data_IF_958771927328
#
_entry.id   IF_958771927328
#
_cell.length_a   1.000
_cell.length_b   1.000
_cell.length_c   1.000
_cell.angle_alpha   90.00
_cell.angle_beta   90.00
_cell.angle_gamma   90.00
#
_symmetry.space_group_name_H-M   'P 1'
#
loop_
_entity.id
_entity.type
_entity.pdbx_description
1 polymer ?
#
# COMPACT_ATOMS: atom_id res chain seq x y z
N UNK A 1 -19.39 25.73 19.13
CA UNK A 1 -19.63 24.70 19.74
C UNK A 1 -20.10 25.17 21.37
N UNK A 2 -19.45 26.36 21.96
CA UNK A 2 -20.29 27.33 22.98
C UNK A 2 -21.30 27.43 22.94
N UNK A 3 -22.14 27.68 21.36
CA UNK A 3 -23.26 28.03 21.17
C UNK A 3 -24.44 26.69 21.81
N UNK A 4 -24.21 25.78 20.75
CA UNK A 4 -24.68 24.50 20.94
C UNK A 4 -24.82 24.26 23.40
N UNK A 5 -24.48 24.61 23.54
CA UNK A 5 -23.93 23.65 25.12
C UNK A 5 -25.35 25.07 25.83
N UNK A 6 -25.35 26.51 25.13
CA UNK A 6 -26.00 27.57 25.77
C UNK A 6 -27.62 26.60 25.05
N UNK A 7 -27.73 26.55 24.10
CA UNK A 7 -28.94 26.20 23.35
C UNK A 7 -29.67 24.79 24.40
N UNK A 8 -28.78 23.86 24.63
CA UNK A 8 -29.28 22.88 25.17
C UNK A 8 -29.53 22.93 27.12
N UNK A 9 -28.92 24.13 27.38
CA UNK A 9 -29.13 24.58 29.01
C UNK A 9 -30.38 25.59 28.95
N UNK A 10 -30.54 26.11 28.09
CA UNK A 10 -32.27 27.00 27.44
C UNK A 10 -33.19 25.88 27.71
N UNK A 11 -32.69 24.71 26.56
CA UNK A 11 -33.74 23.49 26.33
C UNK A 11 -33.96 22.88 27.72
N UNK A 12 -33.32 22.34 28.47
CA UNK A 12 -33.13 22.03 29.58
C UNK A 12 -33.87 22.24 30.75
N UNK A 13 -33.61 23.64 30.74
CA UNK A 13 -34.36 25.10 31.67
C UNK A 13 -35.88 25.19 31.61
N UNK A 14 -36.06 24.93 30.51
CA UNK A 14 -37.73 25.02 29.84
C UNK A 14 -38.14 23.64 30.50
N UNK A 15 -37.77 22.59 29.90
CA UNK A 15 -38.39 21.17 29.97
C UNK A 15 -38.28 21.06 31.69
N UNK A 16 -37.36 21.42 32.35
CA UNK A 16 -37.34 20.88 33.99
C UNK A 16 -38.13 22.41 34.31
N UNK A 17 -38.37 23.34 34.05
CA UNK A 17 -39.42 24.33 34.55
C UNK A 17 -40.64 23.70 34.11
N UNK A 18 -41.20 23.54 33.34
CA UNK A 18 -42.26 22.28 32.94
C UNK A 18 -42.74 21.14 33.99
N UNK A 19 -41.40 20.10 33.55
CA UNK A 19 -41.82 19.35 35.04
C UNK A 19 -42.10 19.72 35.95
N UNK A 20 -41.11 20.72 36.91
CA UNK A 20 -41.58 21.46 37.98
C UNK A 20 -42.93 22.19 38.41
N UNK A 21 -43.19 22.49 37.38
CA UNK A 21 -44.91 23.07 37.17
C UNK A 21 -45.69 22.00 37.78
N UNK A 22 -45.85 21.21 36.36
CA UNK A 22 -46.63 19.91 36.66
C UNK A 22 -47.06 19.02 38.16
N UNK A 23 -45.72 18.84 38.69
CA UNK A 23 -45.21 18.39 40.21
C UNK A 23 -45.57 19.58 40.99
N UNK A 24 -45.82 20.75 40.84
CA UNK A 24 -46.43 21.66 41.88
C UNK A 24 -47.76 21.52 41.72
N UNK A 25 -48.11 21.45 40.65
CA UNK A 25 -50.02 21.10 40.41
C UNK A 25 -50.35 19.99 40.79
N UNK A 26 -49.62 18.83 40.45
CA UNK A 26 -50.08 17.48 41.17
C UNK A 26 -49.85 17.54 42.83
N UNK A 27 -49.37 18.28 43.63
CA UNK A 27 -49.24 18.02 44.83
C UNK A 27 -49.90 19.48 45.55
N UNK A 28 -50.51 20.67 44.96
CA UNK A 28 -51.83 21.29 45.06
C UNK A 28 -53.16 20.71 44.78
N UNK A 29 -52.94 20.05 43.90
CA UNK A 29 -54.71 19.02 43.36
C UNK A 29 -55.53 20.66 42.89
N UNK A 30 -54.91 21.44 42.38
CA UNK A 30 -55.52 22.34 41.92
C UNK A 30 -55.44 22.41 39.83
N UNK A 31 -56.70 22.49 39.29
CA UNK A 31 -56.29 22.28 38.07
C UNK A 31 -56.17 23.52 37.26
N UNK A 32 -55.95 24.78 38.29
CA UNK A 32 -55.90 26.41 37.95
C UNK A 32 -54.76 26.80 39.21
N UNK A 33 -54.18 26.70 39.05
CA UNK A 33 -52.42 26.93 40.21
C UNK A 33 -52.49 28.61 40.01
N UNK A 34 -53.35 29.79 38.67
CA UNK A 34 -53.14 31.07 39.06
C UNK A 34 -54.35 31.41 39.29
N UNK A 35 -54.94 31.08 39.42
CA UNK A 35 -56.03 31.49 40.45
C UNK A 35 -56.00 31.63 42.06
N UNK A 36 -55.30 31.03 42.43
CA UNK A 36 -55.23 30.50 44.25
C UNK A 36 -54.10 30.90 44.65
N UNK A 37 -53.81 31.96 45.34
CA UNK A 37 -52.94 32.49 46.17
C UNK A 37 -52.11 31.22 46.86
N UNK A 38 -52.92 30.60 47.84
CA UNK A 38 -51.99 29.34 48.59
C UNK A 38 -51.32 28.55 47.36
N UNK A 39 -51.87 28.24 46.52
CA UNK A 39 -51.38 27.39 44.93
C UNK A 39 -49.77 27.86 44.70
N UNK A 40 -49.93 28.72 44.44
CA UNK A 40 -48.39 29.67 43.79
C UNK A 40 -47.68 29.83 44.78
N UNK A 41 -47.77 29.71 46.26
CA UNK A 41 -46.60 29.54 47.33
C UNK A 41 -45.70 28.13 47.08
N UNK A 42 -46.46 27.20 46.02
CA UNK A 42 -45.89 25.79 46.34
C UNK A 42 -45.22 25.84 44.45
N UNK A 43 -46.21 26.48 43.42
CA UNK A 43 -45.84 25.75 42.57
C UNK A 43 -45.04 27.00 41.79
N UNK A 44 -44.32 28.25 42.01
CA UNK A 44 -43.48 29.21 41.87
C UNK A 44 -42.01 28.83 42.15
N UNK A 45 -41.98 28.33 43.41
CA UNK A 45 -40.57 28.10 44.33
C UNK A 45 -40.29 26.65 43.15
N UNK A 46 -41.37 25.73 43.00
CA UNK A 46 -40.55 24.34 42.33
C UNK A 46 -40.17 23.95 41.32
N UNK A 47 -40.93 25.20 40.53
CA UNK A 47 -40.84 25.96 39.09
C UNK A 47 -39.60 26.30 39.00
N UNK A 48 -39.31 27.25 39.89
CA UNK A 48 -37.86 28.06 39.92
C UNK A 48 -36.34 26.80 40.48
N UNK A 49 -36.29 25.68 41.26
CA UNK A 49 -36.12 24.79 41.70
C UNK A 49 -35.63 24.23 40.03
N UNK A 50 -36.86 23.34 39.47
CA UNK A 50 -36.91 22.73 38.21
C UNK A 50 -35.93 23.53 37.29
N UNK A 51 -36.73 24.23 37.17
CA UNK A 51 -35.30 25.58 36.00
C UNK A 51 -33.73 25.40 36.32
N UNK A 52 -33.00 25.89 37.91
CA UNK A 52 -32.24 25.67 38.24
C UNK A 52 -31.45 24.80 37.59
N UNK A 53 -32.14 23.42 38.30
CA UNK A 53 -32.16 21.62 37.78
C UNK A 53 -31.38 21.49 36.50
N UNK A 54 -32.54 21.89 36.06
CA UNK A 54 -32.32 21.87 34.35
C UNK A 54 -31.21 22.41 34.08
N UNK A 55 -30.71 23.74 34.13
CA UNK A 55 -29.82 24.21 33.70
C UNK A 55 -28.45 23.82 33.95
N UNK A 56 -28.22 22.97 35.40
CA UNK A 56 -26.98 22.40 35.79
C UNK A 56 -26.83 21.10 35.07
N UNK A 57 -27.78 20.63 34.92
CA UNK A 57 -27.94 18.84 34.53
C UNK A 57 -27.53 18.79 32.75
N UNK A 58 -28.67 19.59 32.28
CA UNK A 58 -28.62 19.63 30.82
C UNK A 58 -27.47 19.29 30.21
N UNK A 59 -26.27 19.99 30.46
CA UNK A 59 -24.82 19.59 29.64
C UNK A 59 -24.37 18.62 30.14
N UNK A 60 -24.68 17.90 31.33
CA UNK A 60 -24.16 16.27 31.33
C UNK A 60 -24.79 15.60 30.77
N UNK A 61 -26.48 15.38 30.48
CA UNK A 61 -27.55 14.36 29.61
C UNK A 61 -26.92 14.83 28.12
N UNK A 62 -26.97 15.94 28.19
CA UNK A 62 -26.87 16.08 26.00
C UNK A 62 -25.75 16.50 25.31
N UNK A 63 -24.68 17.73 25.99
CA UNK A 63 -23.17 17.48 25.59
C UNK A 63 -22.08 17.53 25.91
N UNK A 64 -21.94 16.96 26.93
CA UNK A 64 -20.72 15.78 27.37
C UNK A 64 -21.10 14.52 26.83
N UNK A 65 -21.69 13.56 27.34
CA UNK A 65 -21.78 12.64 26.30
C UNK A 65 -21.62 12.44 24.90
N UNK A 66 -22.53 13.31 24.23
CA UNK A 66 -22.54 13.39 22.53
C UNK A 66 -20.64 13.90 22.41
N UNK A 67 -20.24 14.97 23.16
CA UNK A 67 -18.62 15.50 22.27
C UNK A 67 -17.87 13.81 23.31
N UNK A 68 -18.50 12.92 23.62
CA UNK A 68 -17.45 11.68 24.12
C UNK A 68 -17.92 11.31 23.00
N UNK A 69 -18.84 11.01 22.43
CA UNK A 69 -19.61 9.64 21.29
C UNK A 69 -18.63 10.30 20.08
N UNK A 70 -18.92 11.59 19.59
CA UNK A 70 -18.51 12.09 18.84
C UNK A 70 -16.79 12.26 18.82
N UNK A 71 -15.75 11.87 19.71
CA UNK A 71 -14.58 11.72 19.72
C UNK A 71 -14.20 10.11 19.32
N UNK A 72 -14.99 9.21 19.84
CA UNK A 72 -14.71 7.85 19.34
C UNK A 72 -14.76 7.64 17.45
N UNK A 73 -16.51 8.23 17.86
CA UNK A 73 -17.13 8.19 15.93
C UNK A 73 -16.15 8.64 15.32
N UNK A 74 -15.27 9.87 15.61
CA UNK A 74 -14.56 10.08 14.77
C UNK A 74 -13.19 8.79 14.36
N UNK A 75 -12.54 8.24 15.06
CA UNK A 75 -11.64 7.72 15.44
C UNK A 75 -11.67 5.72 14.40
N UNK A 76 -13.37 5.65 13.98
CA UNK A 76 -14.03 5.20 13.50
C UNK A 76 -13.98 5.32 11.88
N UNK A 77 -13.65 4.50 10.80
CA UNK A 77 -13.82 4.84 9.52
C UNK A 77 -14.97 4.91 8.72
N UNK A 78 -15.39 5.74 7.94
CA UNK A 78 -16.99 5.83 7.70
C UNK A 78 -17.47 4.81 7.43
N UNK A 79 -16.79 3.72 6.41
CA UNK A 79 -17.04 2.38 5.98
C UNK A 79 -17.69 2.07 7.25
N UNK A 80 -17.03 1.39 8.43
CA UNK A 80 -17.03 0.84 9.05
C UNK A 80 -18.91 1.23 10.20
N UNK A 81 -18.75 2.63 10.22
CA UNK A 81 -20.44 3.17 10.73
C UNK A 81 -21.42 2.59 9.73
N UNK A 82 -21.58 2.75 8.44
CA UNK A 82 -22.43 2.49 7.07
C UNK A 82 -22.14 0.71 7.62
N UNK A 83 -21.55 0.06 7.40
CA UNK A 83 -21.75 -1.30 7.33
C UNK A 83 -22.32 -1.59 8.53
N UNK A 84 -22.06 -1.08 9.52
CA UNK A 84 -22.63 -1.73 10.92
C UNK A 84 -24.10 -0.38 11.08
N UNK A 85 -24.03 0.12 10.74
CA UNK A 85 -25.27 0.52 10.78
C UNK A 85 -26.56 -0.37 9.96
N UNK A 86 -26.32 -0.47 8.08
CA UNK A 86 -26.36 -1.86 7.30
C UNK A 86 -26.78 -2.91 8.22
N UNK A 87 -26.05 -3.62 8.82
CA UNK A 87 -26.35 -4.84 9.81
C UNK A 87 -26.90 -4.65 10.62
N UNK A 88 -26.92 -3.48 11.45
CA UNK A 88 -28.04 -3.49 12.75
C UNK A 88 -29.35 -3.78 11.88
N UNK A 89 -29.78 -2.86 10.82
CA UNK A 89 -30.78 -3.11 9.99
C UNK A 89 -31.47 -4.68 9.84
N UNK A 90 -30.45 -4.89 9.01
CA UNK A 90 -30.63 -6.29 8.55
C UNK A 90 -30.70 -7.77 10.07
N UNK A 91 -29.98 -7.11 10.70
CA UNK A 91 -30.14 -7.88 12.02
C UNK A 91 -31.36 -8.14 12.67
N UNK A 92 -32.01 -6.88 12.61
CA UNK A 92 -33.45 -6.18 13.56
C UNK A 92 -34.49 -7.02 12.43
N UNK A 93 -34.29 -7.08 11.30
CA UNK A 93 -35.15 -7.62 10.24
C UNK A 93 -34.83 -9.09 10.88
N UNK A 94 -34.53 -9.49 10.51
CA UNK A 94 -33.77 -11.09 11.01
C UNK A 94 -34.84 -11.22 12.30
N UNK A 95 -34.39 -10.45 13.56
CA UNK A 95 -35.24 -10.43 14.90
C UNK A 95 -36.55 -10.63 14.72
N UNK A 96 -37.22 -9.15 13.69
CA UNK A 96 -38.29 -9.45 13.93
C UNK A 96 -39.08 -10.83 13.20
N UNK A 97 -38.58 -11.10 12.56
CA UNK A 97 -38.94 -12.28 11.95
C UNK A 97 -39.08 -13.48 13.01
N UNK A 98 -38.34 -13.80 14.12
CA UNK A 98 -37.66 -14.31 14.42
C UNK A 98 -38.53 -13.80 16.01
N UNK A 99 -38.80 -12.98 16.45
CA UNK A 99 -39.47 -12.37 17.15
C UNK A 99 -41.44 -13.05 17.11
N UNK A 100 -42.07 -13.01 16.11
CA UNK A 100 -42.82 -14.07 15.73
C UNK A 100 -43.45 -15.12 16.49
N UNK A 101 -42.76 -16.64 16.66
CA UNK A 101 -42.30 -17.37 17.08
C UNK A 101 -42.16 -17.07 18.74
N UNK A 102 -41.65 -16.54 19.05
CA UNK A 102 -40.61 -16.35 20.48
C UNK A 102 -41.79 -15.68 21.32
N UNK A 103 -42.68 -14.87 20.47
CA UNK A 103 -43.74 -13.72 21.54
C UNK A 103 -44.96 -14.79 21.72
N UNK A 104 -45.26 -16.08 21.23
CA UNK A 104 -46.33 -17.25 21.48
C UNK A 104 -45.88 -18.25 22.43
N UNK A 105 -44.47 -18.22 22.96
CA UNK A 105 -44.46 -19.20 24.29
C UNK A 105 -45.14 -18.51 25.52
N UNK A 106 -44.95 -19.20 26.02
CA UNK A 106 -46.28 -19.16 27.87
C UNK A 106 -45.38 -18.29 28.51
N UNK A 107 -46.01 -17.34 29.43
CA UNK A 107 -45.49 -16.30 30.41
C UNK A 107 -44.15 -17.12 31.21
N UNK A 108 -43.20 -16.63 31.73
CA UNK A 108 -42.26 -15.22 31.22
C UNK A 108 -41.83 -14.93 29.37
N UNK A 109 -41.51 -15.99 29.47
CA UNK A 109 -40.74 -16.18 28.37
C UNK A 109 -41.29 -15.16 26.78
N UNK A 110 -42.68 -15.11 26.37
CA UNK A 110 -43.12 -14.18 25.58
C UNK A 110 -42.96 -12.90 25.27
N UNK A 111 -42.96 -12.39 26.63
CA UNK A 111 -42.55 -10.61 26.65
C UNK A 111 -41.06 -10.63 26.29
N UNK A 112 -40.12 -11.42 27.06
CA UNK A 112 -38.78 -11.12 27.13
C UNK A 112 -37.90 -11.46 26.13
N UNK A 113 -38.15 -12.82 25.47
CA UNK A 113 -37.45 -13.57 24.44
C UNK A 113 -37.54 -12.56 23.06
N UNK A 114 -38.58 -11.83 22.54
CA UNK A 114 -38.44 -11.07 21.28
C UNK A 114 -37.52 -9.71 21.48
N UNK A 115 -37.21 -9.08 22.88
CA UNK A 115 -36.52 -8.39 23.24
C UNK A 115 -35.21 -8.45 23.20
N UNK A 116 -35.18 -9.93 23.82
CA UNK A 116 -33.04 -10.56 23.94
C UNK A 116 -32.90 -10.61 22.51
N UNK A 117 -34.05 -11.12 21.77
CA UNK A 117 -33.41 -11.26 20.36
C UNK A 117 -33.28 -10.81 19.37
N UNK A 118 -34.20 -9.25 19.51
CA UNK A 118 -33.55 -7.78 19.28
C UNK A 118 -32.11 -7.24 19.28
N UNK A 119 -31.98 -7.51 20.32
CA UNK A 119 -30.26 -7.01 20.89
C UNK A 119 -29.04 -7.96 20.43
N UNK A 120 -29.60 -9.83 20.48
CA UNK A 120 -28.82 -10.54 19.70
C UNK A 120 -28.19 -10.25 18.72
N UNK A 121 -29.65 -10.49 17.17
CA UNK A 121 -29.06 -10.26 16.17
C UNK A 121 -29.26 -8.44 15.97
N UNK A 122 -29.47 -7.70 16.63
CA UNK A 122 -28.71 -6.02 16.36
C UNK A 122 -27.71 -5.80 16.23
N UNK A 123 -26.96 -6.72 17.31
CA UNK A 123 -25.74 -6.93 17.57
C UNK A 123 -24.74 -7.48 16.61
N UNK A 124 -25.13 -9.48 16.39
CA UNK A 124 -24.12 -9.92 15.69
C UNK A 124 -24.52 -9.32 14.24
N UNK A 125 -25.59 -8.93 13.72
CA UNK A 125 -26.58 -8.47 11.97
C UNK A 125 -24.72 -6.94 11.58
N UNK A 126 -24.84 -6.11 12.58
CA UNK A 126 -23.74 -4.88 12.85
C UNK A 126 -22.37 -5.41 13.18
N UNK A 127 -22.00 -6.41 13.91
CA UNK A 127 -20.38 -7.29 14.28
C UNK A 127 -20.18 -7.81 12.57
N UNK A 128 -20.64 -8.48 12.17
CA UNK A 128 -20.97 -9.65 10.80
C UNK A 128 -19.91 -8.62 9.74
N UNK A 129 -21.01 -7.43 9.66
CA UNK A 129 -21.13 -6.64 8.50
C UNK A 129 -19.77 -6.10 8.63
N UNK A 130 -19.74 -5.40 9.88
CA UNK A 130 -18.65 -4.42 9.94
C UNK A 130 -17.14 -5.46 9.60
N UNK A 131 -17.08 -7.18 10.11
CA UNK A 131 -15.41 -7.71 9.95
C UNK A 131 -15.99 -8.19 8.76
N UNK A 132 -16.62 -8.41 8.05
CA UNK A 132 -16.90 -8.62 6.32
C UNK A 132 -16.91 -7.34 5.32
N UNK A 133 -16.80 -6.07 6.33
CA UNK A 133 -17.03 -5.27 4.96
C UNK A 133 -15.60 -4.56 3.91
N UNK A 134 -15.27 -5.53 3.73
CA UNK A 134 -13.98 -5.61 2.67
C UNK A 134 -14.31 -6.68 1.57
N UNK A 135 -14.75 -7.51 2.64
CA UNK A 135 -15.16 -8.58 1.11
C UNK A 135 -16.53 -8.04 0.37
N UNK A 136 -17.55 -7.74 1.20
CA UNK A 136 -18.86 -7.22 1.12
C UNK A 136 -18.51 -6.30 -0.72
N UNK A 137 -17.56 -5.33 -0.24
CA UNK A 137 -17.15 -4.25 -1.15
C UNK A 137 -16.40 -4.78 -2.29
N UNK A 138 -15.60 -5.83 -2.51
CA UNK A 138 -15.01 -6.25 -3.54
C UNK A 138 -15.97 -7.43 -4.13
N UNK A 139 -17.34 -8.00 -3.54
CA UNK A 139 -18.52 -9.08 -4.10
C UNK A 139 -18.86 -7.80 -4.78
N UNK A 140 -19.56 -6.59 -4.15
CA UNK A 140 -20.67 -5.76 -4.79
C UNK A 140 -19.59 -5.10 -6.29
N UNK A 141 -18.51 -4.55 -6.05
CA UNK A 141 -18.22 -4.45 -7.22
C UNK A 141 -17.63 -5.27 -8.55
N UNK A 142 -17.43 -6.86 -7.81
CA UNK A 142 -17.65 -7.79 -9.03
C UNK A 142 -19.08 -8.07 -9.30
N UNK A 143 -20.37 -7.71 -8.50
CA UNK A 143 -21.50 -8.23 -9.47
C UNK A 143 -21.61 -6.65 -9.99
N UNK A 144 -21.27 -6.00 -9.61
CA UNK A 144 -21.23 -4.57 -10.75
C UNK A 144 -20.62 -4.61 -11.74
N UNK A 145 -19.36 -5.19 -12.31
CA UNK A 145 -18.97 -5.69 -13.30
C UNK A 145 -19.48 -6.68 -14.33
N UNK A 146 -20.10 -7.27 -13.73
CA UNK A 146 -20.74 -8.82 -14.50
C UNK A 146 -21.75 -8.17 -15.47
N UNK A 147 -22.68 -6.96 -14.96
CA UNK A 147 -23.72 -6.58 -15.74
C UNK A 147 -23.50 -5.58 -17.02
N UNK A 148 -21.98 -4.48 -17.21
CA UNK A 148 -22.19 -4.11 -18.05
C UNK A 148 -20.66 -3.57 -18.82
N UNK A 149 -21.17 -4.46 -20.27
CA UNK A 149 -20.09 -4.93 -21.04
C UNK A 149 -20.12 -3.12 -21.92
N UNK A 150 -19.25 -2.60 -22.04
CA UNK A 150 -18.42 -1.70 -22.23
C UNK A 150 -18.46 -0.46 -22.84
N UNK A 151 -19.28 1.03 -21.78
CA UNK A 151 -19.37 1.91 -22.03
C UNK A 151 -19.27 2.51 -20.86
N UNK A 152 -18.05 3.37 -20.84
CA UNK A 152 -17.95 4.88 -20.05
C UNK A 152 -19.21 5.03 -19.49
N UNK A 153 -18.91 6.10 -18.16
CA UNK A 153 -17.92 6.02 -16.92
C UNK A 153 -19.13 6.15 -15.93
N UNK A 154 -18.41 6.04 -14.49
CA UNK A 154 -18.79 7.17 -13.39
C UNK A 154 -17.83 7.18 -12.44
N UNK A 155 -17.07 7.94 -11.90
CA UNK A 155 -15.55 8.17 -11.20
C UNK A 155 -15.13 7.77 -9.85
N UNK A 156 -14.13 6.78 -10.12
CA UNK A 156 -13.41 6.62 -8.95
C UNK A 156 -12.03 7.87 -9.32
N UNK A 157 -11.42 8.66 -8.53
CA UNK A 157 -10.40 9.69 -8.59
C UNK A 157 -10.05 9.41 -9.78
N UNK A 158 -10.39 10.86 -10.32
CA UNK A 158 -9.38 11.19 -11.95
C UNK A 158 -7.85 11.08 -12.15
N UNK A 159 -7.35 10.01 -11.48
CA UNK A 159 -5.58 9.74 -11.66
C UNK A 159 -5.19 8.46 -11.33
N UNK A 160 -6.69 7.27 -10.90
CA UNK A 160 -6.55 6.15 -10.66
C UNK A 160 -6.61 5.32 -12.76
N UNK A 161 -7.67 5.99 -13.09
CA UNK A 161 -8.32 5.33 -14.49
C UNK A 161 -7.29 5.45 -15.37
N UNK A 162 -6.09 6.19 -15.18
CA UNK A 162 -4.50 6.00 -16.34
C UNK A 162 -3.78 5.06 -16.40
N UNK A 163 -3.84 4.06 -15.43
CA UNK A 163 -2.73 2.72 -16.10
C UNK A 163 -3.46 1.53 -16.53
N UNK A 164 -2.76 1.07 -17.68
CA UNK A 164 -3.16 0.09 -18.59
C UNK A 164 -3.73 -1.04 -17.92
N UNK A 165 -4.81 -1.73 -17.72
CA UNK A 165 -5.28 -2.91 -17.82
C UNK A 165 -4.72 -4.18 -18.43
N UNK A 166 -3.68 -4.75 -17.80
CA UNK A 166 -2.72 -5.37 -18.48
C UNK A 166 -2.22 -6.43 -17.07
N UNK A 167 -1.48 -7.77 -17.17
CA UNK A 167 -0.90 -8.25 -16.06
C UNK A 167 0.52 -7.21 -15.88
N UNK A 168 0.61 -6.69 -14.38
CA UNK A 168 2.01 -6.61 -13.99
C UNK A 168 2.75 -5.04 -14.35
N UNK A 169 1.97 -3.96 -14.82
CA UNK A 169 2.78 -2.73 -14.69
C UNK A 169 3.97 -2.44 -14.14
N UNK A 170 5.10 -1.51 -14.93
CA UNK A 170 6.12 -1.19 -14.09
C UNK A 170 6.22 0.43 -14.18
N UNK A 171 6.51 0.97 -13.46
CA UNK A 171 7.15 2.72 -13.93
C UNK A 171 8.69 2.22 -13.98
N UNK A 172 9.10 2.93 -14.99
CA UNK A 172 10.46 3.35 -15.22
C UNK A 172 10.92 4.90 -14.84
N UNK A 173 12.18 4.72 -13.98
CA UNK A 173 13.14 5.83 -13.83
C UNK A 173 13.86 6.25 -14.99
N UNK A 174 14.56 7.16 -14.67
CA UNK A 174 15.33 8.11 -15.63
C UNK A 174 16.44 7.17 -15.85
N UNK A 175 17.23 6.54 -14.42
CA UNK A 175 18.48 5.90 -14.14
C UNK A 175 18.09 4.73 -15.27
N UNK A 176 17.52 4.15 -15.30
CA UNK A 176 17.57 3.01 -15.74
C UNK A 176 17.14 3.02 -18.06
N UNK A 177 16.48 4.00 -17.82
CA UNK A 177 16.43 4.75 -19.42
C UNK A 177 17.75 5.14 -19.62
N UNK A 178 18.55 6.09 -19.27
CA UNK A 178 19.95 6.49 -19.65
C UNK A 178 20.90 4.95 -19.92
N UNK A 179 20.55 4.28 -19.37
CA UNK A 179 21.70 2.93 -18.99
C UNK A 179 21.37 2.08 -20.57
N UNK A 180 20.16 2.19 -20.85
CA UNK A 180 19.45 1.52 -22.01
C UNK A 180 19.02 0.14 -22.00
N UNK A 181 19.93 -0.39 -20.89
CA UNK A 181 20.05 -2.19 -21.53
C UNK A 181 18.28 -2.38 -20.84
N UNK A 182 18.00 -1.51 -20.37
CA UNK A 182 16.29 -2.34 -20.66
C UNK A 182 15.87 -2.60 -21.60
N UNK A 183 15.81 -1.98 -22.88
CA UNK A 183 15.60 -2.17 -24.33
C UNK A 183 16.36 -3.73 -24.66
N UNK A 184 17.38 -4.20 -24.15
CA UNK A 184 17.54 -5.59 -24.47
C UNK A 184 16.70 -6.50 -23.66
N UNK A 185 16.61 -6.63 -22.18
CA UNK A 185 15.99 -6.68 -21.00
C UNK A 185 14.51 -6.89 -21.69
N UNK A 186 13.56 -6.11 -22.64
CA UNK A 186 12.20 -5.82 -22.75
C UNK A 186 12.16 -6.94 -24.12
N UNK A 187 13.45 -6.73 -25.03
CA UNK A 187 13.23 -7.85 -26.12
C UNK A 187 13.50 -9.00 -25.61
N UNK A 188 13.99 -9.99 -24.37
CA UNK A 188 13.87 -10.89 -23.81
C UNK A 188 12.74 -11.49 -23.44
N UNK A 189 11.62 -10.54 -23.33
CA UNK A 189 10.26 -10.86 -23.01
C UNK A 189 10.60 -11.20 -21.19
N UNK A 190 11.44 -10.83 -20.48
CA UNK A 190 11.51 -10.80 -19.06
C UNK A 190 10.83 -10.04 -18.38
N UNK A 191 10.10 -8.80 -19.04
CA UNK A 191 9.54 -7.77 -18.72
C UNK A 191 7.85 -7.64 -19.36
N UNK A 192 7.21 -8.83 -18.63
CA UNK A 192 5.65 -8.85 -19.05
C UNK A 192 4.85 -8.02 -19.22
N UNK A 193 4.84 -7.44 -18.76
CA UNK A 193 3.60 -5.83 -17.82
C UNK A 193 4.12 -4.96 -19.20
N UNK A 194 3.44 -3.78 -19.04
CA UNK A 194 3.42 -2.40 -19.86
C UNK A 194 4.55 -1.73 -19.18
N UNK A 195 4.89 -1.07 -20.00
CA UNK A 195 6.02 0.17 -19.34
C UNK A 195 6.08 1.57 -19.25
N UNK A 196 5.46 2.00 -17.96
CA UNK A 196 4.75 3.32 -17.56
C UNK A 196 6.29 4.44 -17.63
N UNK A 197 5.70 5.09 -18.75
CA UNK A 197 7.15 6.48 -18.40
C UNK A 197 5.59 7.56 -18.12
N UNK A 198 5.82 8.08 -16.54
CA UNK A 198 5.30 9.09 -16.23
C UNK A 198 6.06 10.64 -17.18
N UNK A 199 5.05 11.15 -17.36
CA UNK A 199 5.40 12.79 -18.45
C UNK A 199 6.85 13.65 -17.39
N UNK A 200 6.43 13.67 -16.09
CA UNK A 200 7.98 14.15 -15.50
C UNK A 200 8.99 13.41 -15.92
N UNK A 201 9.37 12.45 -15.27
CA UNK A 201 10.47 11.57 -16.29
C UNK A 201 10.86 12.09 -17.81
N UNK A 202 9.97 11.86 -18.34
CA UNK A 202 10.26 12.32 -20.09
C UNK A 202 10.81 14.03 -19.57
N UNK A 203 10.12 14.89 -18.96
CA UNK A 203 10.49 15.95 -18.20
C UNK A 203 12.17 16.09 -18.22
N UNK A 204 12.70 15.19 -17.38
CA UNK A 204 13.84 15.13 -16.37
C UNK A 204 14.69 15.12 -17.61
N UNK A 205 14.51 13.53 -18.89
CA UNK A 205 14.95 13.15 -19.64
C UNK A 205 15.55 14.29 -20.84
N UNK A 206 14.52 15.04 -21.02
CA UNK A 206 14.48 16.78 -21.86
C UNK A 206 15.42 17.53 -21.65
N UNK A 207 15.33 17.85 -20.13
CA UNK A 207 16.51 18.57 -19.16
C UNK A 207 17.75 18.51 -19.15
N UNK A 208 17.63 16.96 -19.35
CA UNK A 208 19.18 16.78 -19.26
C UNK A 208 19.96 16.59 -20.76
N UNK A 209 18.95 16.55 -21.45
CA UNK A 209 19.16 16.26 -23.31
C UNK A 209 19.50 17.99 -23.86
N UNK A 210 19.13 19.00 -22.97
CA UNK A 210 19.52 19.91 -23.26
C UNK A 210 20.35 20.83 -22.04
N UNK A 211 20.78 19.81 -21.07
CA UNK A 211 21.92 20.39 -20.60
C UNK A 211 23.36 21.15 -21.48
N UNK A 212 24.11 22.18 -20.83
CA UNK A 212 25.25 22.95 -20.92
C UNK A 212 26.52 21.55 -21.31
N UNK A 213 26.29 20.65 -20.32
CA UNK A 213 27.30 19.52 -20.03
C UNK A 213 27.19 18.72 -21.09
N UNK A 214 28.24 18.20 -21.56
CA UNK A 214 28.01 17.64 -23.07
C UNK A 214 27.84 16.19 -22.45
N UNK A 215 28.24 15.60 -21.79
CA UNK A 215 28.50 14.41 -21.07
C UNK A 215 26.80 13.98 -20.80
N UNK A 216 26.71 15.06 -19.89
CA UNK A 216 24.95 14.78 -19.47
C UNK A 216 23.84 14.86 -20.71
N UNK A 217 23.95 15.94 -21.99
CA UNK A 217 23.45 15.97 -22.87
C UNK A 217 23.50 14.99 -23.57
N UNK A 218 24.61 14.00 -23.83
CA UNK A 218 24.82 12.62 -24.92
C UNK A 218 23.86 12.08 -23.64
N UNK A 219 24.14 11.77 -22.46
CA UNK A 219 23.02 10.44 -21.89
C UNK A 219 21.98 10.79 -22.16
N UNK A 220 21.32 12.24 -21.67
CA UNK A 220 20.02 12.62 -21.99
C UNK A 220 19.29 12.15 -23.38
N UNK A 221 20.01 12.28 -24.58
CA UNK A 221 19.66 11.91 -26.20
C UNK A 221 19.78 10.46 -26.16
N UNK A 222 20.65 10.16 -25.76
CA UNK A 222 20.73 8.24 -25.23
C UNK A 222 19.47 8.20 -24.70
N UNK A 223 18.57 8.03 -23.43
CA UNK A 223 17.79 8.33 -23.35
C UNK A 223 16.19 8.30 -23.70
N UNK A 224 16.46 9.71 -24.80
CA UNK A 224 15.20 9.62 -25.33
C UNK A 224 15.37 8.91 -26.53
N UNK A 225 16.19 8.40 -26.97
CA UNK A 225 16.46 7.69 -28.22
C UNK A 225 15.92 5.76 -27.74
N UNK A 226 16.58 5.41 -26.30
CA UNK A 226 16.01 3.87 -26.10
C UNK A 226 15.08 4.32 -26.20
N UNK A 227 13.77 5.21 -25.36
CA UNK A 227 12.47 5.41 -24.96
C UNK A 227 11.89 5.26 -26.64
N UNK A 228 12.28 5.94 -27.88
CA UNK A 228 11.84 5.77 -29.09
C UNK A 228 11.91 4.16 -29.72
N UNK A 229 12.71 3.34 -29.32
CA UNK A 229 13.31 2.22 -29.59
C UNK A 229 12.35 1.21 -28.82
N UNK A 230 12.20 1.23 -27.89
CA UNK A 230 10.66 0.30 -26.83
C UNK A 230 9.83 0.85 -27.43
N UNK A 231 9.46 2.16 -27.90
CA UNK A 231 7.40 2.39 -28.54
C UNK A 231 7.96 1.52 -29.47
N UNK A 232 8.69 1.37 -30.30
CA UNK A 232 8.28 -0.10 -31.52
C UNK A 232 8.49 -1.18 -31.37
N UNK A 233 8.61 -1.75 -30.07
CA UNK A 233 8.45 -3.06 -29.64
C UNK A 233 7.03 -3.49 -29.39
N UNK A 234 6.54 -4.83 -30.27
CA UNK A 234 5.23 -4.59 -29.84
C UNK A 234 4.97 -5.09 -28.38
N UNK A 235 5.77 -5.97 -28.04
CA UNK A 235 5.95 -6.51 -26.19
C UNK A 235 6.95 -6.39 -25.47
N UNK A 236 7.05 -5.54 -24.28
CA UNK A 236 6.45 -5.11 -23.90
C UNK A 236 5.95 -3.71 -24.23
N UNK A 237 4.35 -3.10 -23.92
CA UNK A 237 3.82 -1.83 -24.83
C UNK A 237 4.95 -0.68 -23.42
N UNK A 238 5.38 0.15 -24.55
CA UNK A 238 5.68 1.50 -23.76
C UNK A 238 4.69 2.38 -23.70
N UNK A 239 4.21 2.82 -22.83
CA UNK A 239 2.99 4.01 -22.43
C UNK A 239 3.56 5.34 -21.92
N UNK A 240 3.22 6.81 -22.33
CA UNK A 240 3.67 7.60 -21.41
C UNK A 240 2.36 7.83 -20.99
N UNK A 241 2.39 8.24 -19.56
CA UNK A 241 1.05 8.38 -18.73
C UNK A 241 1.47 9.31 -17.90
N UNK A 242 0.15 10.14 -18.02
CA UNK A 242 -0.22 11.64 -17.23
C UNK A 242 -0.33 11.71 -15.80
N UNK A 243 0.62 11.13 -15.19
CA UNK A 243 0.61 10.70 -13.51
C UNK A 243 1.70 11.28 -12.78
N UNK A 244 1.10 12.18 -12.23
CA UNK A 244 1.97 13.04 -11.48
C UNK A 244 1.56 13.39 -9.88
N UNK A 245 2.56 13.22 -9.08
CA UNK A 245 2.45 13.97 -7.40
C UNK A 245 2.54 15.27 -7.39
N UNK A 246 1.74 16.16 -7.55
CA UNK A 246 2.17 17.67 -7.03
C UNK A 246 2.65 18.02 -5.59
N UNK A 247 2.06 17.62 -4.55
CA UNK A 247 2.69 17.49 -3.81
C UNK A 247 4.27 17.44 -3.30
N UNK A 248 4.73 16.67 -4.33
CA UNK A 248 6.10 16.41 -4.06
C UNK A 248 6.56 16.77 -4.80
N UNK A 249 8.31 17.31 -4.52
CA UNK A 249 9.41 17.95 -5.91
C UNK A 249 9.95 16.94 -5.97
N UNK A 250 10.50 16.14 -5.63
CA UNK A 250 12.07 15.13 -6.07
C UNK A 250 11.33 14.08 -7.01
N UNK A 251 12.07 13.79 -8.12
CA UNK A 251 11.78 13.21 -8.98
C UNK A 251 10.98 11.50 -8.38
N UNK A 252 11.89 11.49 -7.70
CA UNK A 252 12.32 9.87 -6.48
C UNK A 252 11.48 9.40 -5.87
N UNK A 253 10.70 10.61 -5.60
CA UNK A 253 9.85 10.97 -4.53
C UNK A 253 8.14 10.60 -5.14
N UNK A 254 7.99 11.48 -6.04
CA UNK A 254 6.98 10.70 -7.18
C UNK A 254 6.75 9.87 -7.46
N UNK A 255 7.89 9.04 -8.32
CA UNK A 255 8.00 7.64 -8.65
C UNK A 255 7.70 6.98 -7.40
N UNK A 256 7.90 7.10 -6.49
CA UNK A 256 7.80 6.14 -5.17
C UNK A 256 6.28 6.51 -4.87
N UNK A 257 5.86 7.78 -4.80
CA UNK A 257 4.28 7.80 -4.49
C UNK A 257 3.13 7.82 -5.23
N UNK A 258 3.50 7.39 -6.48
CA UNK A 258 2.87 6.59 -7.92
C UNK A 258 2.74 5.22 -7.52
N UNK A 259 3.90 4.84 -7.62
CA UNK A 259 4.00 3.32 -7.38
C UNK A 259 3.26 2.31 -5.99
N UNK A 260 3.48 3.09 -4.98
CA UNK A 260 2.69 2.66 -3.62
C UNK A 260 1.23 2.99 -3.87
N UNK A 261 0.48 4.37 -4.49
CA UNK A 261 -0.55 4.47 -4.46
C UNK A 261 -1.09 3.85 -5.34
N UNK A 262 -0.69 3.13 -6.92
CA UNK A 262 -1.10 2.14 -7.76
C UNK A 262 -0.90 0.85 -7.72
N UNK A 263 0.43 0.74 -6.17
CA UNK A 263 0.69 -0.91 -6.33
C UNK A 263 1.45 -1.80 -7.21
N UNK A 264 2.44 -0.53 -8.18
CA UNK A 264 3.13 -1.17 -9.22
C UNK A 264 4.72 -0.87 -8.73
N UNK A 265 5.20 -1.54 -9.45
CA UNK A 265 6.58 -1.92 -9.28
C UNK A 265 7.47 -0.65 -10.24
N UNK A 266 8.13 -0.31 -9.67
CA UNK A 266 9.62 0.45 -10.15
C UNK A 266 11.16 -0.24 -10.51
N UNK A 267 11.15 -0.10 -11.81
CA UNK A 267 12.56 -0.50 -12.65
C UNK A 267 13.02 0.45 -12.54
N UNK A 268 14.55 0.39 -11.64
CA UNK A 268 15.47 1.47 -11.74
C UNK A 268 16.89 1.07 -11.17
N UNK A 269 17.94 1.59 -11.88
CA UNK A 269 19.37 1.28 -11.44
C UNK A 269 19.77 1.77 -10.23
N UNK A 270 19.07 2.81 -9.76
CA UNK A 270 19.75 3.46 -8.64
C UNK A 270 19.63 2.50 -6.82
N UNK A 271 20.67 2.37 -6.34
CA UNK A 271 20.66 1.80 -5.39
C UNK A 271 20.13 2.25 -4.19
N UNK A 272 20.05 3.64 -4.00
CA UNK A 272 19.48 4.21 -2.64
C UNK A 272 18.01 4.40 -2.96
N UNK A 273 17.05 4.68 -4.51
CA UNK A 273 15.88 4.39 -4.57
C UNK A 273 15.18 2.60 -4.29
N UNK A 274 15.96 1.59 -4.46
CA UNK A 274 16.05 0.34 -4.33
C UNK A 274 15.58 -0.13 -2.42
N UNK A 275 16.52 0.98 -2.10
CA UNK A 275 16.85 0.30 -0.21
C UNK A 275 15.50 0.98 0.16
N UNK A 276 15.17 2.43 -0.61
CA UNK A 276 13.85 3.51 0.42
C UNK A 276 12.67 2.90 0.22
N UNK A 277 12.77 2.11 -1.34
CA UNK A 277 11.34 1.60 -1.63
C UNK A 277 10.78 0.25 -1.29
N UNK A 278 12.28 -0.34 -1.19
CA UNK A 278 12.00 -2.11 -0.12
C UNK A 278 11.60 -1.50 1.19
N UNK A 279 11.70 -0.55 1.82
CA UNK A 279 11.26 -0.38 2.86
C UNK A 279 9.74 -0.01 3.19
N UNK A 280 9.27 0.80 2.15
CA UNK A 280 8.06 0.99 1.44
C UNK A 280 6.84 0.26 1.68
N UNK A 281 7.44 -1.33 1.14
CA UNK A 281 6.71 -2.20 0.72
C UNK A 281 6.28 -2.00 -0.88
N UNK A 282 7.60 -1.84 -1.49
CA UNK A 282 7.09 -1.11 -2.99
C UNK A 282 8.32 -1.81 -3.63
N UNK A 283 7.90 -2.66 -4.74
CA UNK A 283 8.33 -3.64 -5.64
C UNK A 283 9.33 -2.85 -6.20
N UNK A 284 11.08 -3.72 -6.42
CA UNK A 284 11.74 -2.80 -7.20
C UNK A 284 12.55 -4.07 -8.02
N UNK A 285 12.42 -3.11 -9.39
CA UNK A 285 13.37 -4.32 -10.63
C UNK A 285 14.60 -3.74 -10.60
N UNK A 286 15.41 -4.19 -10.22
CA UNK A 286 16.80 -3.48 -10.77
C UNK A 286 17.85 -4.22 -11.40
N UNK A 287 18.36 -3.49 -12.50
CA UNK A 287 18.83 -4.09 -13.63
C UNK A 287 20.25 -4.44 -13.07
N UNK A 288 20.69 -4.56 -12.35
CA UNK A 288 22.08 -4.81 -11.98
C UNK A 288 22.28 -5.49 -10.95
N UNK A 289 20.98 -5.78 -10.13
CA UNK A 289 20.51 -6.95 -9.67
C UNK A 289 20.15 -8.22 -10.67
N UNK A 290 19.01 -7.87 -11.47
CA UNK A 290 19.69 -8.87 -12.69
C UNK A 290 20.33 -9.30 -13.85
N UNK A 291 21.41 -8.32 -13.91
CA UNK A 291 22.82 -8.51 -14.42
C UNK A 291 23.50 -9.86 -13.75
N UNK A 292 23.63 -9.14 -12.16
CA UNK A 292 24.32 -10.09 -11.71
C UNK A 292 23.46 -11.43 -11.00
N UNK A 293 22.43 -11.91 -11.40
CA UNK A 293 21.80 -13.27 -11.24
C UNK A 293 21.91 -13.72 -12.07
N UNK A 294 22.02 -13.18 -13.41
CA UNK A 294 21.69 -14.28 -14.54
C UNK A 294 23.92 -14.54 -15.16
N UNK A 295 24.86 -13.73 -14.31
CA UNK A 295 26.12 -14.10 -14.70
C UNK A 295 26.26 -15.53 -14.70
N UNK A 296 27.05 -17.11 -15.12
CA UNK A 296 27.63 -18.41 -15.40
C UNK A 296 27.57 -18.62 -14.01
N UNK A 297 27.27 -19.75 -13.17
CA UNK A 297 27.79 -19.91 -12.31
C UNK A 297 28.80 -21.18 -12.67
N UNK A 298 30.39 -20.92 -11.87
CA UNK A 298 31.11 -21.96 -11.96
C UNK A 298 30.73 -23.04 -11.06
N UNK A 299 31.24 -24.28 -11.17
CA UNK A 299 31.07 -25.50 -10.11
C UNK A 299 32.39 -25.89 -9.85
N UNK A 300 33.06 -26.59 -8.77
CA UNK A 300 34.16 -27.09 -8.16
C UNK A 300 34.15 -28.31 -9.75
N UNK A 301 35.60 -28.08 -10.34
CA UNK A 301 35.69 -29.10 -11.18
C UNK A 301 35.11 -28.95 -12.86
N UNK A 302 34.89 -27.83 -13.37
CA UNK A 302 34.30 -27.33 -14.38
C UNK A 302 35.69 -26.83 -14.54
N UNK A 303 36.21 -26.98 -15.98
CA UNK A 303 37.16 -26.13 -16.94
C UNK A 303 36.36 -25.01 -17.66
N UNK A 304 37.43 -24.03 -17.25
CA UNK A 304 37.31 -22.44 -18.33
C UNK A 304 39.09 -22.03 -18.44
N UNK A 305 38.84 -21.34 -19.90
CA UNK A 305 39.91 -20.75 -20.36
C UNK A 305 40.00 -19.59 -19.78
N UNK A 306 41.11 -18.83 -19.69
CA UNK A 306 40.95 -17.42 -19.46
C UNK A 306 42.86 -17.30 -19.64
N UNK A 307 43.06 -15.93 -20.02
CA UNK A 307 44.51 -15.10 -19.63
C UNK A 307 44.52 -14.73 -18.42
N UNK A 308 45.42 -15.17 -17.78
CA UNK A 308 46.68 -14.33 -16.91
C UNK A 308 46.86 -12.63 -17.11
N UNK A 309 46.82 -12.01 -16.25
CA UNK A 309 46.49 -10.48 -16.70
C UNK A 309 47.64 -10.16 -15.78
N UNK A 310 47.89 -10.56 -14.19
CA UNK A 310 48.13 -9.67 -13.01
C UNK A 310 48.33 -11.06 -12.44
N UNK A 311 49.35 -10.42 -11.13
CA UNK A 311 50.34 -11.25 -10.19
C UNK A 311 48.87 -11.23 -9.19
N UNK A 312 48.66 -12.31 -8.51
CA UNK A 312 47.65 -11.93 -7.57
C UNK A 312 48.05 -11.89 -5.89
N UNK A 313 47.33 -11.83 -5.15
CA UNK A 313 47.78 -11.29 -3.49
C UNK A 313 48.81 -12.26 -3.12
N UNK A 314 48.54 -13.29 -3.01
CA UNK A 314 49.85 -14.75 -2.61
C UNK A 314 50.89 -14.78 -3.98
N UNK A 315 51.95 -14.71 -3.14
CA UNK A 315 53.60 -14.96 -4.08
C UNK A 315 53.61 -15.71 -5.38
N UNK A 316 52.23 -16.79 -5.77
CA UNK A 316 52.27 -17.73 -6.57
C UNK A 316 50.64 -18.11 -7.21
N UNK A 317 50.47 -16.96 -7.38
CA UNK A 317 48.77 -16.22 -7.18
C UNK A 317 49.05 -15.71 -9.09
N UNK A 318 48.22 -15.96 -9.85
CA UNK A 318 47.69 -14.65 -10.93
C UNK A 318 46.25 -14.99 -10.64
N UNK A 319 46.04 -13.62 -11.74
CA UNK A 319 44.40 -13.22 -11.66
C UNK A 319 44.05 -12.76 -12.83
N UNK A 320 43.19 -13.29 -13.55
CA UNK A 320 42.47 -12.74 -14.91
C UNK A 320 40.88 -12.77 -14.51
N UNK A 321 40.00 -12.19 -15.81
CA UNK A 321 38.91 -11.97 -15.55
C UNK A 321 38.29 -12.44 -16.85
N UNK A 322 36.53 -13.37 -16.05
CA UNK A 322 36.19 -13.36 -17.32
C UNK A 322 35.08 -12.68 -18.41
N UNK A 323 34.65 -12.89 -19.02
CA UNK A 323 33.68 -11.67 -19.83
C UNK A 323 32.71 -10.61 -19.22
N UNK A 324 32.43 -11.66 -18.15
CA UNK A 324 31.20 -10.94 -17.63
C UNK A 324 32.18 -10.09 -16.05
N UNK A 325 33.33 -9.88 -16.26
CA UNK A 325 34.20 -9.13 -15.49
C UNK A 325 34.47 -10.30 -14.13
N UNK A 326 33.47 -11.07 -14.22
CA UNK A 326 34.03 -12.51 -12.70
C UNK A 326 35.78 -12.35 -12.13
N UNK A 327 36.47 -11.86 -11.41
CA UNK A 327 37.25 -12.40 -10.61
C UNK A 327 38.15 -13.62 -10.94
N UNK A 328 38.77 -13.83 -11.39
CA UNK A 328 39.64 -15.65 -11.18
C UNK A 328 40.95 -15.97 -10.91
N UNK A 329 41.13 -15.76 -9.73
CA UNK A 329 42.20 -16.51 -8.84
C UNK A 329 42.40 -17.83 -9.16
N UNK A 330 43.98 -17.45 -9.46
CA UNK A 330 44.64 -18.48 -10.29
C UNK A 330 45.62 -19.40 -9.28
N UNK A 331 45.67 -20.53 -8.68
CA UNK A 331 46.75 -21.30 -7.57
C UNK A 331 48.08 -21.46 -9.13
N UNK A 332 49.44 -21.54 -8.83
CA UNK A 332 50.60 -20.92 -9.35
C UNK A 332 50.23 -20.47 -10.92
N UNK A 333 49.39 -19.33 -10.76
CA UNK A 333 49.41 -19.00 -11.91
C UNK A 333 50.08 -17.76 -12.38
N UNK A 334 51.32 -17.19 -11.16
CA UNK A 334 52.46 -16.31 -11.31
C UNK A 334 53.09 -16.52 -12.40
N UNK A 335 53.94 -17.70 -13.11
CA UNK A 335 54.43 -18.38 -14.16
C UNK A 335 53.68 -17.80 -15.45
N UNK A 336 52.87 -18.45 -15.19
CA UNK A 336 51.44 -18.34 -16.68
C UNK A 336 50.99 -16.87 -16.83
N UNK A 337 51.38 -15.60 -15.87
CA UNK A 337 50.85 -14.15 -16.72
C UNK A 337 51.39 -13.93 -18.07
N UNK A 338 50.41 -13.55 -18.90
CA UNK A 338 50.43 -13.29 -20.25
C UNK A 338 49.89 -14.16 -21.29
N UNK A 339 49.76 -15.21 -20.57
CA UNK A 339 49.34 -16.69 -21.45
C UNK A 339 47.79 -17.35 -21.31
N UNK A 340 47.15 -17.69 -21.99
CA UNK A 340 46.15 -18.18 -21.68
C UNK A 340 45.94 -19.62 -21.36
N UNK A 341 45.41 -20.42 -20.40
CA UNK A 341 45.34 -21.06 -19.90
C UNK A 341 44.27 -22.24 -19.82
N UNK A 342 44.21 -23.13 -19.55
CA UNK A 342 43.22 -24.31 -19.24
C UNK A 342 42.97 -24.48 -17.98
N UNK A 343 41.94 -24.47 -17.30
CA UNK A 343 42.22 -24.06 -15.40
C UNK A 343 40.99 -24.93 -15.06
N UNK A 344 41.22 -25.81 -14.13
CA UNK A 344 39.87 -26.66 -13.07
C UNK A 344 39.75 -25.03 -12.01
N UNK A 345 38.00 -25.05 -12.36
CA UNK A 345 37.64 -24.59 -10.94
C UNK A 345 37.76 -25.76 -9.30
N UNK A 346 38.60 -24.83 -8.28
CA UNK A 346 38.70 -25.26 -7.34
C UNK A 346 37.58 -24.56 -6.66
N UNK A 347 37.13 -23.50 -6.13
CA UNK A 347 36.09 -23.02 -5.29
C UNK A 347 35.63 -21.71 -6.30
N UNK A 348 34.17 -21.39 -6.10
CA UNK A 348 33.68 -20.30 -6.16
C UNK A 348 33.14 -19.89 -4.46
N UNK A 349 33.20 -18.11 -4.46
CA UNK A 349 33.03 -17.35 -3.54
C UNK A 349 32.54 -16.07 -3.62
N UNK A 350 31.37 -16.06 -3.24
CA UNK A 350 30.46 -14.88 -3.31
C UNK A 350 31.14 -13.70 -2.65
N UNK A 351 31.48 -12.26 -2.68
CA UNK A 351 31.94 -11.44 -1.93
C UNK A 351 30.91 -10.63 -2.09
N UNK A 352 31.60 -9.22 -1.16
CA UNK A 352 30.46 -7.87 -1.27
C UNK A 352 30.93 -7.09 -2.21
N UNK A 353 32.07 -7.48 -3.18
CA UNK A 353 32.67 -6.73 -4.28
C UNK A 353 32.01 -7.77 -5.83
N UNK A 354 31.43 -8.69 -5.34
CA UNK A 354 30.76 -9.73 -6.13
C UNK A 354 31.17 -10.92 -6.56
N UNK A 355 31.32 -11.85 -7.39
CA UNK A 355 31.87 -13.60 -7.34
C UNK A 355 33.57 -13.19 -7.14
N UNK A 356 33.89 -14.36 -6.98
CA UNK A 356 35.38 -14.23 -7.04
C UNK A 356 35.21 -16.16 -7.17
N UNK A 357 36.05 -16.35 -8.52
CA UNK A 357 36.47 -17.36 -8.82
C UNK A 357 37.78 -18.44 -8.34
N UNK A 358 38.38 -19.46 -7.62
CA UNK A 358 39.48 -19.91 -7.68
C UNK A 358 39.61 -21.27 -8.94
N UNK A 359 40.57 -21.02 -9.26
CA UNK A 359 40.82 -22.45 -10.11
C UNK A 359 42.72 -22.60 -10.31
N UNK A 360 42.95 -23.92 -10.46
CA UNK A 360 44.68 -24.29 -10.85
C UNK A 360 44.32 -25.14 -12.30
N UNK A 361 46.07 -24.51 -12.51
CA UNK A 361 46.09 -25.30 -14.24
C UNK A 361 45.84 -26.86 -14.23
N UNK A 362 45.27 -26.88 -15.24
CA UNK A 362 44.85 -28.29 -15.58
C UNK A 362 46.02 -29.43 -16.11
N UNK A 363 46.51 -29.87 -15.01
CA UNK A 363 47.85 -31.06 -15.38
C UNK A 363 46.93 -31.83 -16.13
N UNK A 364 47.67 -31.86 -17.54
CA UNK A 364 47.61 -33.00 -18.58
C UNK A 364 49.09 -33.88 -17.68
N UNK A 365 48.48 -35.07 -17.39
CA UNK A 365 48.80 -36.16 -17.21
C UNK A 365 49.26 -37.16 -18.20
N UNK A 366 50.08 -36.43 -19.05
CA UNK A 366 51.04 -37.27 -20.46
C UNK A 366 50.73 -38.91 -19.99
N UNK A 367 50.38 -39.48 -20.29
CA UNK A 367 50.58 -41.12 -19.88
C UNK A 367 51.77 -41.12 -20.25
N UNK A 368 52.54 -41.88 -19.03
CA UNK A 368 54.35 -41.97 -19.37
C UNK A 368 54.37 -43.51 -20.25
N UNK A 369 54.71 -43.14 -21.31
CA UNK A 369 55.79 -43.94 -22.33
C UNK A 369 56.70 -44.65 -22.19
N UNK A 370 56.67 -45.24 -21.24
CA UNK A 370 57.63 -46.14 -20.87
C UNK A 370 57.29 -48.18 -20.40
N UNK A 371 57.36 -48.93 -21.36
CA UNK A 371 57.62 -49.86 -21.54
C UNK A 371 56.82 -51.06 -22.23
N UNK A 372 57.87 -51.25 -23.48
CA UNK A 372 58.19 -52.42 -23.78
C UNK A 372 59.73 -52.37 -25.11
N UNK A 373 60.53 -52.47 -24.38
CA UNK A 373 62.04 -53.27 -25.39
C UNK A 373 61.60 -54.80 -24.79
#
# INVERSE_FOLDING_TARGET
>A
MLVFDRIFRILGLIVFAIIGWEIGVIITDTPNPLHDLESLKYVVPLTLVGAIVGWVIAPWITTRPARYAIRVVRQIPIEEVIAGSIGLILGLIVSALVAIPLAKLPPPFGPILPFIASIIFGYLGALILVLRRDDLVKLLKSLQKERITPTQAEEPDASVSQLPSGPMPVLLDTSVIIDGRILDVAKTGFLPGPLLVPRFILSELQYIADSSDALRRARGRRGLQVLDDLQKLEHPRLEIVDLDAPEVRDVDEKLMALARRFQIGIVTNDYNLNRVAALQGVRVLNLNDLANAVKAIYLPGEHLRLRIIQEGKEPDQGVGYLEDGTMVVVEHGRDLIGQEVELEVTKALQTSAGRMIFAAPVHHHEPDNDLVL
#
